data_IF_193046277655
#
_entry.id   IF_193046277655
#
_cell.length_a   1.000
_cell.length_b   1.000
_cell.length_c   1.000
_cell.angle_alpha   90.00
_cell.angle_beta   90.00
_cell.angle_gamma   90.00
#
_symmetry.space_group_name_H-M   'P 1'
#
loop_
_entity.id
_entity.type
_entity.pdbx_description
1 polymer ?
#
# COMPACT_ATOMS: atom_id res chain seq x y z
N UNK A 1 -24.58 -7.38 13.18
CA UNK A 1 -22.99 -7.01 13.58
C UNK A 1 -22.68 -6.32 14.79
N UNK A 2 -21.57 -7.04 15.55
CA UNK A 2 -21.68 -6.55 16.96
C UNK A 2 -20.83 -5.32 17.24
N UNK A 3 -22.29 -3.87 16.94
CA UNK A 3 -21.99 -2.68 17.58
C UNK A 3 -21.32 -2.59 18.72
N UNK A 4 -22.14 -3.16 19.44
CA UNK A 4 -22.48 -2.81 21.04
C UNK A 4 -20.65 -2.64 22.13
N UNK A 5 -20.06 -2.97 21.86
CA UNK A 5 -18.40 -2.59 22.77
C UNK A 5 -18.31 -0.92 22.19
N UNK A 6 -19.30 -0.01 21.53
CA UNK A 6 -19.18 1.13 21.30
C UNK A 6 -19.69 2.10 22.41
N UNK A 7 -18.78 2.96 23.07
CA UNK A 7 -19.49 3.18 24.30
C UNK A 7 -19.21 5.29 23.80
N UNK A 8 -19.13 5.30 22.49
CA UNK A 8 -19.33 7.01 22.04
C UNK A 8 -18.16 7.90 22.94
N UNK A 9 -17.23 7.36 23.26
CA UNK A 9 -15.89 7.87 23.80
C UNK A 9 -15.35 9.14 23.17
N UNK A 10 -14.95 8.92 22.06
CA UNK A 10 -14.51 9.75 20.91
C UNK A 10 -12.96 9.31 20.61
N UNK A 11 -12.28 8.67 21.31
CA UNK A 11 -10.66 8.54 21.16
C UNK A 11 -10.47 7.82 19.71
N UNK A 12 -11.41 7.65 18.93
CA UNK A 12 -11.35 7.11 17.47
C UNK A 12 -11.32 8.51 16.44
N UNK A 13 -11.88 9.69 17.18
CA UNK A 13 -12.28 10.95 15.96
C UNK A 13 -10.70 11.71 15.62
N UNK A 14 -9.42 11.59 16.63
CA UNK A 14 -8.41 12.28 15.94
C UNK A 14 -7.79 11.69 15.44
N UNK A 15 -7.56 10.55 15.28
CA UNK A 15 -7.17 9.44 14.23
C UNK A 15 -8.17 9.14 12.88
N UNK A 16 -9.16 9.01 12.88
CA UNK A 16 -9.83 9.08 11.97
C UNK A 16 -9.61 10.47 10.45
N UNK A 17 -8.91 9.65 9.52
CA UNK A 17 -8.84 9.98 8.28
C UNK A 17 -9.54 11.01 7.61
N UNK A 18 -11.15 10.39 7.67
CA UNK A 18 -11.97 10.86 6.60
C UNK A 18 -12.48 11.75 7.95
N UNK A 19 -12.66 11.72 9.41
CA UNK A 19 -12.92 12.62 10.48
C UNK A 19 -12.30 14.04 10.03
N UNK A 20 -11.29 13.84 9.67
CA UNK A 20 -10.01 15.16 9.83
C UNK A 20 -10.08 16.12 8.83
N UNK A 21 -10.81 15.50 7.64
CA UNK A 21 -11.21 16.80 6.15
C UNK A 21 -12.65 16.80 5.90
N UNK A 22 -13.43 15.90 6.66
CA UNK A 22 -14.53 16.33 6.59
C UNK A 22 -15.27 17.21 7.72
N UNK A 23 -14.61 16.55 8.46
CA UNK A 23 -15.34 17.54 9.69
C UNK A 23 -17.10 17.19 10.73
N UNK A 24 -17.40 16.04 9.71
CA UNK A 24 -19.12 15.81 10.06
C UNK A 24 -18.67 14.41 11.01
N UNK A 25 -19.46 14.33 11.95
CA UNK A 25 -19.83 13.18 12.43
C UNK A 25 -20.28 11.97 11.94
N UNK A 26 -21.13 12.23 11.09
CA UNK A 26 -21.21 10.61 10.43
C UNK A 26 -20.21 10.56 9.79
N UNK A 27 -19.16 11.08 9.37
CA UNK A 27 -18.02 10.33 8.96
C UNK A 27 -16.60 10.23 9.69
N UNK A 28 -17.43 9.85 11.09
CA UNK A 28 -16.43 9.47 12.01
C UNK A 28 -16.62 7.35 12.11
N UNK A 29 -16.02 6.86 12.82
CA UNK A 29 -16.14 5.99 13.54
C UNK A 29 -17.07 5.54 13.74
N UNK A 30 -17.25 6.60 15.00
CA UNK A 30 -18.80 6.09 16.12
C UNK A 30 -19.21 6.68 15.58
N UNK A 31 -19.70 7.47 14.65
CA UNK A 31 -20.87 7.98 13.60
C UNK A 31 -21.38 7.14 12.65
N UNK A 32 -20.42 6.22 12.03
CA UNK A 32 -20.91 5.20 11.30
C UNK A 32 -21.56 3.89 12.29
N UNK A 33 -20.93 3.83 13.41
CA UNK A 33 -21.36 2.51 13.92
C UNK A 33 -23.07 3.07 14.78
N UNK A 34 -22.85 4.21 14.68
CA UNK A 34 -24.75 4.98 14.92
C UNK A 34 -25.70 4.75 14.17
N UNK A 35 -24.71 4.96 13.02
CA UNK A 35 -25.93 4.93 12.08
C UNK A 35 -26.09 3.41 11.39
N UNK A 36 -24.73 2.13 11.63
CA UNK A 36 -25.33 0.70 11.36
C UNK A 36 -26.23 0.38 12.80
N UNK A 37 -26.25 1.15 14.10
CA UNK A 37 -27.21 0.61 14.99
C UNK A 37 -28.41 0.94 14.58
N UNK A 38 -28.59 2.34 13.91
CA UNK A 38 -30.09 2.59 13.52
C UNK A 38 -30.35 2.13 12.03
N UNK A 39 -29.67 1.49 11.45
CA UNK A 39 -29.79 0.44 10.23
C UNK A 39 -30.72 -0.86 10.85
N UNK A 40 -29.98 -1.16 11.88
CA UNK A 40 -30.23 -2.96 12.06
C UNK A 40 -31.55 -2.55 12.95
N UNK A 41 -31.94 -1.70 13.50
CA UNK A 41 -33.02 -0.95 14.47
C UNK A 41 -33.71 -0.83 13.38
N UNK A 42 -33.99 -0.80 12.36
CA UNK A 42 -34.82 0.10 11.31
C UNK A 42 -35.65 1.24 11.50
N UNK A 43 -34.27 2.02 12.27
CA UNK A 43 -34.60 3.17 12.22
C UNK A 43 -34.17 4.38 11.02
N UNK A 44 -32.82 3.55 10.18
CA UNK A 44 -32.45 4.45 9.14
C UNK A 44 -32.73 2.93 7.87
N UNK A 45 -32.91 4.10 6.98
CA UNK A 45 -32.43 3.21 5.49
C UNK A 45 -31.10 3.66 5.11
N UNK A 46 -30.27 2.57 4.30
CA UNK A 46 -29.36 2.65 3.97
C UNK A 46 -29.16 3.04 2.80
N UNK A 47 -29.66 4.41 2.33
CA UNK A 47 -29.79 5.13 0.97
C UNK A 47 -28.78 5.76 0.52
N UNK A 48 -28.38 6.42 -0.71
CA UNK A 48 -27.34 7.28 -1.35
C UNK A 48 -26.72 8.11 -0.50
N UNK A 49 -27.46 9.25 0.95
CA UNK A 49 -27.12 9.79 1.33
C UNK A 49 -25.49 9.37 2.63
N UNK A 50 -26.80 7.88 3.14
CA UNK A 50 -26.25 7.42 4.21
C UNK A 50 -24.41 6.43 3.90
N UNK A 51 -24.67 5.82 2.73
CA UNK A 51 -23.95 5.26 1.67
C UNK A 51 -22.52 5.94 1.61
N UNK A 52 -22.90 7.56 0.96
CA UNK A 52 -21.33 8.55 1.41
C UNK A 52 -20.35 8.36 2.18
N UNK A 53 -21.74 8.42 3.64
CA UNK A 53 -20.53 8.57 4.70
C UNK A 53 -19.48 7.18 5.43
N UNK A 54 -20.05 6.02 4.27
CA UNK A 54 -19.24 4.79 4.54
C UNK A 54 -18.52 4.27 3.22
N UNK A 55 -18.63 5.36 2.11
CA UNK A 55 -17.74 5.33 1.15
C UNK A 55 -16.58 6.67 1.56
N UNK A 56 -16.49 7.29 2.40
CA UNK A 56 -15.70 8.13 2.53
C UNK A 56 -14.85 7.43 3.39
N UNK A 57 -15.39 6.39 4.31
CA UNK A 57 -14.31 5.72 4.96
C UNK A 57 -13.31 4.98 4.41
N UNK A 58 -12.06 5.22 4.61
CA UNK A 58 -10.22 5.15 4.05
C UNK A 58 -10.07 3.14 3.99
N UNK A 59 -10.96 3.03 5.30
CA UNK A 59 -10.58 1.40 6.01
C UNK A 59 -9.14 1.36 6.10
N UNK A 60 -8.45 2.34 6.84
CA UNK A 60 -7.23 2.71 6.96
C UNK A 60 -7.16 2.05 9.00
N UNK A 61 -7.78 1.76 9.42
CA UNK A 61 -7.71 0.94 10.69
C UNK A 61 -7.47 1.77 11.96
N UNK A 62 -6.91 2.87 12.02
CA UNK A 62 -6.46 3.56 12.71
C UNK A 62 -7.93 4.38 14.09
N UNK A 63 -8.68 3.76 13.57
CA UNK A 63 -9.64 3.79 14.50
C UNK A 63 -10.02 2.70 15.29
N UNK A 64 -8.84 1.65 14.88
CA UNK A 64 -9.06 0.39 15.22
C UNK A 64 -8.00 0.11 16.53
N UNK A 65 -7.00 0.51 16.78
CA UNK A 65 -5.99 0.33 17.57
C UNK A 65 -6.21 1.58 18.38
N UNK A 66 -6.58 3.02 17.87
CA UNK A 66 -6.86 3.87 19.31
C UNK A 66 -8.18 3.64 20.27
N UNK A 67 -8.83 2.50 19.85
CA UNK A 67 -10.47 2.14 20.60
C UNK A 67 -9.91 1.45 22.10
N UNK A 68 -9.80 1.93 23.28
CA UNK A 68 -10.17 1.65 23.81
C UNK A 68 -10.98 0.12 24.77
N UNK A 69 -12.14 0.22 23.36
CA UNK A 69 -13.39 -0.48 23.89
C UNK A 69 -12.84 -1.63 23.28
N UNK A 70 -12.29 -1.88 22.44
CA UNK A 70 -11.53 -3.17 21.57
C UNK A 70 -13.02 -3.47 20.26
N UNK A 71 -13.83 -2.23 19.92
CA UNK A 71 -14.42 -2.20 18.70
C UNK A 71 -13.90 -2.89 17.58
N UNK A 72 -14.08 -3.68 17.20
CA UNK A 72 -13.57 -4.24 15.89
C UNK A 72 -14.17 -3.59 14.64
N UNK A 73 -14.09 -2.12 14.58
CA UNK A 73 -14.50 -1.69 13.46
C UNK A 73 -14.08 -2.01 11.86
N UNK A 74 -13.17 -2.74 12.13
CA UNK A 74 -12.20 -3.57 10.64
C UNK A 74 -13.60 -4.38 10.12
N UNK A 75 -14.16 -5.03 10.75
CA UNK A 75 -15.32 -5.98 10.86
C UNK A 75 -16.46 -5.53 10.09
N UNK A 76 -17.03 -4.60 11.03
CA UNK A 76 -18.17 -3.61 10.63
C UNK A 76 -18.34 -2.92 9.11
N UNK A 77 -17.05 -2.19 8.84
CA UNK A 77 -16.69 -1.23 8.03
C UNK A 77 -16.76 -2.52 7.05
N UNK A 78 -16.15 -3.98 6.28
CA UNK A 78 -15.88 -5.07 5.79
C UNK A 78 -17.07 -5.58 5.61
N UNK A 79 -18.09 -5.70 6.54
CA UNK A 79 -19.62 -6.35 6.44
C UNK A 79 -20.36 -5.28 5.36
N UNK A 80 -20.18 -4.22 5.59
CA UNK A 80 -21.02 -3.18 5.45
C UNK A 80 -20.68 -2.97 3.67
N UNK A 81 -19.56 -2.63 3.13
CA UNK A 81 -18.94 -2.52 1.93
C UNK A 81 -19.61 -3.45 0.90
N UNK A 82 -19.83 -4.67 0.84
CA UNK A 82 -20.88 -5.29 -0.25
C UNK A 82 -22.24 -4.35 -0.80
N UNK A 83 -22.63 -3.97 0.35
CA UNK A 83 -24.18 -3.39 0.72
C UNK A 83 -24.36 -1.98 -0.06
N UNK A 84 -23.10 -1.50 0.17
CA UNK A 84 -22.75 -0.29 -1.11
C UNK A 84 -23.14 -0.17 -2.01
N UNK A 85 -22.54 -1.81 -3.02
CA UNK A 85 -22.46 -1.67 -4.49
C UNK A 85 -23.74 -1.99 -4.93
N UNK A 86 -24.99 -1.72 -4.30
CA UNK A 86 -26.21 -1.87 -4.80
C UNK A 86 -26.58 -0.88 -5.65
N UNK A 87 -27.39 -1.07 -7.05
CA UNK A 87 -26.99 -0.60 -7.87
C UNK A 87 -28.28 0.91 -7.97
N UNK A 88 -28.82 0.95 -7.06
CA UNK A 88 -29.55 2.50 -6.23
C UNK A 88 -28.76 3.06 -5.64
N UNK A 89 -27.98 2.71 -4.91
CA UNK A 89 -26.90 3.73 -4.05
C UNK A 89 -26.08 4.10 -4.83
N UNK A 90 -25.95 4.10 -6.31
CA UNK A 90 -24.74 4.94 -6.90
C UNK A 90 -25.41 5.23 -8.49
N UNK A 91 -24.60 6.26 -8.70
CA UNK A 91 -24.98 6.49 -10.33
C UNK A 91 -24.56 5.80 -11.26
N UNK A 92 -24.81 5.60 -12.49
CA UNK A 92 -25.00 4.60 -13.36
C UNK A 92 -23.19 5.30 -14.00
N UNK A 93 -22.28 6.58 -13.90
CA UNK A 93 -21.26 7.37 -14.20
C UNK A 93 -20.61 6.33 -13.06
N UNK A 94 -20.48 6.13 -11.73
CA UNK A 94 -19.63 5.70 -10.28
C UNK A 94 -19.84 4.37 -10.91
N UNK A 95 -20.91 3.46 -11.04
CA UNK A 95 -20.65 2.38 -11.95
C UNK A 95 -19.96 2.41 -12.58
N UNK A 96 -20.11 2.83 -14.19
CA UNK A 96 -18.89 2.35 -14.93
C UNK A 96 -17.52 2.70 -14.52
N UNK A 97 -17.37 3.82 -13.99
CA UNK A 97 -15.79 4.06 -13.65
C UNK A 97 -15.54 2.74 -12.39
N UNK A 98 -16.09 2.52 -11.76
CA UNK A 98 -15.65 1.29 -10.90
C UNK A 98 -15.45 -0.02 -11.12
N UNK A 99 -16.50 -0.42 -12.32
CA UNK A 99 -16.13 -1.63 -13.43
C UNK A 99 -15.39 -1.38 -14.17
N UNK A 100 -14.83 -0.60 -14.63
CA UNK A 100 -13.36 -0.20 -15.66
C UNK A 100 -12.18 0.03 -14.69
N UNK A 101 -12.13 0.49 -13.70
CA UNK A 101 -11.24 0.38 -12.24
C UNK A 101 -10.78 -1.39 -12.47
N UNK A 102 -12.06 -2.10 -12.00
CA UNK A 102 -11.49 -3.57 -11.50
C UNK A 102 -11.24 -4.23 -12.69
N UNK A 103 -11.91 -3.80 -13.60
CA UNK A 103 -11.54 -4.76 -15.22
C UNK A 103 -10.26 -4.56 -15.00
N UNK A 104 -9.34 -3.47 -15.25
CA UNK A 104 -7.95 -3.56 -15.60
C UNK A 104 -7.00 -3.74 -14.27
N UNK A 105 -7.18 -2.81 -13.31
CA UNK A 105 -6.22 -2.60 -12.48
C UNK A 105 -5.53 -4.33 -11.43
N UNK A 106 -6.54 -5.02 -11.23
CA UNK A 106 -6.36 -6.47 -10.67
C UNK A 106 -5.55 -7.37 -11.89
N UNK A 107 -5.82 -7.00 -13.22
CA UNK A 107 -5.24 -7.89 -14.04
C UNK A 107 -4.16 -7.44 -14.89
N UNK A 108 -2.74 -7.44 -14.56
CA UNK A 108 -1.52 -6.96 -14.82
C UNK A 108 -1.78 -7.35 -16.42
N UNK A 109 -1.54 -7.94 -17.32
CA UNK A 109 -1.43 -8.25 -18.50
C UNK A 109 -2.35 -7.01 -18.88
N UNK A 110 -3.81 -6.72 -18.19
CA UNK A 110 -4.77 -6.05 -18.92
C UNK A 110 -4.33 -4.10 -18.64
N UNK A 111 -3.89 -4.44 -17.75
CA UNK A 111 -3.28 -2.91 -17.06
C UNK A 111 -2.14 -2.58 -17.84
N UNK A 112 -1.24 -3.32 -18.45
CA UNK A 112 0.13 -3.40 -19.24
C UNK A 112 -0.36 -3.13 -20.18
N UNK A 113 -1.19 -4.03 -21.18
CA UNK A 113 -1.75 -3.30 -22.19
C UNK A 113 -2.71 -1.68 -22.43
N UNK A 114 -3.39 -1.56 -21.28
CA UNK A 114 -3.91 -0.31 -21.32
C UNK A 114 -2.92 0.98 -21.11
N UNK A 115 -2.01 0.75 -19.93
CA UNK A 115 -0.52 1.25 -20.03
C UNK A 115 0.49 1.56 -21.23
N UNK A 116 0.15 1.15 -22.27
CA UNK A 116 1.15 0.92 -23.16
C UNK A 116 1.46 2.07 -24.24
N UNK A 117 0.37 2.57 -24.77
CA UNK A 117 0.22 4.04 -25.47
C UNK A 117 0.68 5.18 -24.48
N UNK A 118 0.39 5.14 -23.04
CA UNK A 118 0.77 6.08 -22.22
C UNK A 118 2.28 6.07 -22.00
N UNK A 119 3.18 5.28 -22.24
CA UNK A 119 4.46 5.43 -22.39
C UNK A 119 5.11 6.64 -23.35
N UNK A 120 5.00 6.73 -24.28
CA UNK A 120 4.74 8.14 -24.74
C UNK A 120 4.64 9.61 -24.39
N UNK A 121 3.96 9.13 -23.26
CA UNK A 121 3.29 10.49 -22.42
C UNK A 121 3.88 10.47 -21.21
N UNK A 122 4.43 9.61 -20.20
CA UNK A 122 3.98 9.47 -19.06
C UNK A 122 6.16 10.04 -19.01
N UNK A 123 6.08 10.52 -17.83
CA UNK A 123 7.36 10.91 -17.52
C UNK A 123 7.99 12.30 -18.64
N UNK A 124 7.30 12.73 -19.55
CA UNK A 124 7.73 13.79 -20.99
C UNK A 124 7.52 15.23 -20.62
N UNK A 125 7.92 16.39 -21.06
CA UNK A 125 7.53 17.45 -20.80
C UNK A 125 6.02 17.57 -21.28
N UNK A 126 5.31 16.72 -22.08
CA UNK A 126 4.20 17.20 -22.35
C UNK A 126 3.18 16.84 -21.42
N UNK A 127 2.83 15.72 -20.50
CA UNK A 127 2.76 15.07 -19.20
C UNK A 127 3.03 16.51 -18.05
N UNK A 128 4.23 16.99 -17.91
CA UNK A 128 4.08 18.26 -17.25
C UNK A 128 3.49 19.54 -17.38
N UNK A 129 3.44 19.56 -19.09
CA UNK A 129 2.47 20.39 -19.55
C UNK A 129 1.17 20.43 -19.29
N UNK A 130 0.51 19.32 -19.44
CA UNK A 130 -0.95 18.80 -19.33
C UNK A 130 -1.03 19.39 -18.05
N UNK A 131 -0.28 18.42 -16.95
CA UNK A 131 -0.49 19.05 -15.62
C UNK A 131 -0.56 20.50 -14.99
N UNK A 132 0.14 21.40 -15.97
CA UNK A 132 0.84 22.90 -15.39
C UNK A 132 -0.65 23.17 -15.98
N UNK A 133 -1.36 22.89 -17.51
CA UNK A 133 -2.32 23.88 -17.84
C UNK A 133 -3.72 24.12 -17.15
N UNK A 134 -4.09 23.34 -16.38
CA UNK A 134 -5.12 22.88 -15.38
C UNK A 134 -6.27 22.21 -16.68
N UNK A 135 -5.98 21.70 -17.88
CA UNK A 135 -6.85 21.15 -18.57
C UNK A 135 -7.51 20.09 -18.15
N UNK A 136 -6.49 19.27 -17.51
CA UNK A 136 -7.47 18.24 -16.72
C UNK A 136 -8.55 18.22 -16.35
N UNK A 137 -8.19 18.79 -15.42
CA UNK A 137 -9.47 19.72 -14.34
C UNK A 137 -10.89 19.65 -15.48
N UNK A 138 -11.14 19.89 -16.58
CA UNK A 138 -12.46 20.56 -17.35
C UNK A 138 -12.53 19.04 -18.20
N UNK A 139 -12.16 17.93 -17.48
CA UNK A 139 -12.41 16.53 -18.15
C UNK A 139 -12.77 15.61 -16.87
N UNK A 140 -12.80 16.38 -15.38
CA UNK A 140 -13.42 15.72 -13.95
C UNK A 140 -12.19 15.23 -13.39
N UNK A 141 -12.58 15.44 -12.12
CA UNK A 141 -11.40 15.34 -10.77
C UNK A 141 -10.99 13.71 -10.91
N UNK A 142 -11.37 13.01 -11.31
CA UNK A 142 -11.13 11.14 -11.38
C UNK A 142 -10.31 11.43 -12.58
N UNK A 143 -10.06 11.28 -13.70
CA UNK A 143 -9.36 11.74 -14.69
C UNK A 143 -8.02 12.38 -14.14
N UNK A 144 -8.15 13.54 -13.61
CA UNK A 144 -7.12 14.64 -12.86
C UNK A 144 -6.31 13.63 -11.84
N UNK A 145 -7.19 13.11 -11.11
CA UNK A 145 -6.27 12.01 -9.88
C UNK A 145 -6.09 10.98 -10.57
N UNK A 146 -6.32 9.94 -12.29
CA UNK A 146 -5.54 9.14 -12.25
C UNK A 146 -4.61 9.46 -13.04
N UNK A 147 -4.26 10.49 -13.90
CA UNK A 147 -3.07 10.99 -14.02
C UNK A 147 -2.11 11.42 -13.90
N UNK A 148 -2.66 12.49 -12.59
CA UNK A 148 -1.58 13.08 -11.58
C UNK A 148 -0.73 11.91 -10.62
N UNK A 149 -1.56 10.50 -10.18
CA UNK A 149 -0.85 9.24 -10.01
C UNK A 149 0.12 8.50 -11.27
N UNK A 150 0.03 8.65 -12.34
CA UNK A 150 0.56 8.25 -13.46
C UNK A 150 2.22 8.59 -12.97
N UNK A 151 3.12 7.31 -12.71
CA UNK A 151 4.61 7.93 -12.65
C UNK A 151 5.20 7.78 -13.83
N UNK A 152 6.13 8.19 -14.46
CA UNK A 152 7.38 7.48 -14.94
C UNK A 152 7.12 6.10 -15.42
N UNK A 153 7.08 5.53 -16.44
CA UNK A 153 6.53 3.81 -16.94
C UNK A 153 8.15 3.71 -17.59
N UNK A 154 8.63 2.57 -16.55
CA UNK A 154 10.03 2.26 -16.54
C UNK A 154 9.57 1.25 -17.92
N UNK A 155 10.93 1.10 -18.49
CA UNK A 155 11.05 -0.22 -19.97
C UNK A 155 10.89 -1.61 -19.29
N UNK A 156 11.16 -1.76 -17.53
CA UNK A 156 11.36 -3.10 -16.99
C UNK A 156 9.83 -3.45 -16.83
N UNK A 157 8.61 -2.59 -16.50
CA UNK A 157 7.52 -2.93 -15.87
C UNK A 157 6.90 -3.64 -17.34
N UNK A 158 7.23 -3.61 -18.58
CA UNK A 158 6.72 -3.88 -20.05
C UNK A 158 7.59 -5.42 -20.58
N UNK A 159 8.56 -5.36 -19.55
CA UNK A 159 9.58 -6.86 -20.49
C UNK A 159 9.54 -7.78 -18.82
N UNK A 160 8.57 -7.73 -17.79
CA UNK A 160 8.53 -8.56 -16.44
C UNK A 160 9.58 -10.55 -17.32
N UNK A 161 10.55 -10.35 -16.55
CA UNK A 161 10.93 -11.91 -16.91
C UNK A 161 12.41 -11.76 -15.44
N UNK A 162 11.19 -11.84 -14.53
CA UNK A 162 11.62 -13.26 -13.19
C UNK A 162 11.86 -14.64 -13.60
N UNK A 163 13.07 -14.83 -13.16
CA UNK A 163 13.47 -16.25 -13.28
C UNK A 163 12.36 -17.25 -12.51
N UNK A 164 11.59 -18.55 -12.67
CA UNK A 164 10.87 -19.18 -11.64
C UNK A 164 11.74 -19.26 -9.88
N UNK A 165 12.85 -19.76 -10.11
CA UNK A 165 13.72 -19.55 -8.82
C UNK A 165 15.02 -19.16 -9.38
N UNK A 166 14.75 -17.83 -7.75
CA UNK A 166 16.52 -17.20 -7.91
C UNK A 166 17.04 -17.68 -6.87
N UNK A 167 18.30 -18.37 -6.91
CA UNK A 167 18.91 -19.08 -5.96
C UNK A 167 19.25 -18.55 -4.89
N UNK A 168 19.63 -18.94 -3.77
CA UNK A 168 20.54 -18.48 -2.68
C UNK A 168 22.01 -18.01 -2.76
N UNK A 169 22.06 -17.18 -2.76
CA UNK A 169 24.33 -16.43 -2.99
C UNK A 169 24.68 -17.41 -1.45
N UNK A 170 25.41 -18.21 -1.41
CA UNK A 170 25.68 -18.77 -0.28
C UNK A 170 24.64 -20.03 0.18
N UNK A 171 25.25 -20.12 1.74
CA UNK A 171 24.12 -20.99 2.02
C UNK A 171 23.09 -20.72 2.41
N UNK A 172 21.95 -21.66 1.70
CA UNK A 172 20.43 -21.57 2.17
C UNK A 172 20.19 -21.34 3.42
N UNK A 173 19.47 -20.00 3.85
CA UNK A 173 19.09 -19.78 5.04
C UNK A 173 17.33 -20.24 5.27
N UNK A 174 16.83 -19.88 3.96
CA UNK A 174 15.14 -20.04 3.77
C UNK A 174 14.97 -20.23 2.32
N UNK A 175 13.99 -21.02 2.06
CA UNK A 175 13.09 -20.72 1.03
C UNK A 175 11.67 -20.15 0.88
N UNK A 176 11.47 -18.75 -0.41
CA UNK A 176 10.46 -18.29 0.02
C UNK A 176 9.41 -17.77 -1.10
N UNK A 177 8.54 -17.94 -1.43
CA UNK A 177 7.42 -17.17 -2.34
C UNK A 177 7.43 -15.94 -2.62
N UNK A 178 7.46 -15.25 -3.31
CA UNK A 178 7.41 -13.49 -3.73
C UNK A 178 5.97 -13.24 -4.09
N UNK A 179 5.23 -12.84 -3.71
CA UNK A 179 3.97 -11.84 -4.25
C UNK A 179 4.63 -10.68 -5.41
N UNK A 180 4.69 -10.77 -6.23
CA UNK A 180 4.94 -9.32 -7.51
C UNK A 180 3.84 -7.82 -6.75
N UNK A 181 2.30 -8.48 -7.17
CA UNK A 181 1.69 -7.33 -6.99
C UNK A 181 1.02 -6.91 -8.08
N UNK A 182 -0.16 -6.70 -7.95
CA UNK A 182 -0.48 -6.15 -9.81
C UNK A 182 -0.43 -4.82 -10.30
N UNK A 183 -0.24 -4.13 -9.49
CA UNK A 183 0.24 -2.64 -9.85
C UNK A 183 1.80 -2.22 -9.24
N UNK A 184 2.33 -2.59 -8.19
CA UNK A 184 3.56 -2.18 -8.39
C UNK A 184 4.24 -3.05 -8.92
N UNK A 185 4.53 -3.69 -9.88
CA UNK A 185 5.01 -4.91 -10.78
C UNK A 185 5.06 -3.46 -12.30
N UNK A 186 4.08 -2.54 -12.55
CA UNK A 186 4.19 -2.04 -13.47
C UNK A 186 4.44 -0.33 -12.99
N UNK A 187 4.03 -0.12 -11.77
CA UNK A 187 4.13 1.75 -11.64
C UNK A 187 5.40 1.43 -10.62
N UNK A 188 6.09 0.51 -10.20
CA UNK A 188 7.04 0.66 -9.43
C UNK A 188 8.23 -0.96 -9.30
N UNK A 189 8.56 -1.32 -10.95
CA UNK A 189 9.20 -2.85 -10.59
C UNK A 189 10.59 -2.85 -9.87
N UNK A 190 11.22 -1.92 -9.74
CA UNK A 190 12.47 -1.56 -9.29
C UNK A 190 12.52 -2.35 -7.14
N UNK A 191 11.19 -2.11 -6.93
CA UNK A 191 10.69 -2.87 -5.62
C UNK A 191 10.84 -3.92 -5.39
N UNK A 192 10.45 -4.61 -6.89
CA UNK A 192 10.40 -6.47 -6.99
C UNK A 192 12.07 -6.77 -7.37
N UNK A 193 12.46 -5.92 -8.04
CA UNK A 193 14.16 -6.27 -8.06
C UNK A 193 15.15 -6.11 -7.13
N UNK A 194 14.65 -5.26 -6.76
CA UNK A 194 15.23 -4.81 -4.96
C UNK A 194 15.21 -6.11 -4.19
N UNK A 195 13.71 -6.61 -3.97
CA UNK A 195 13.29 -7.32 -2.93
C UNK A 195 14.20 -9.06 -3.86
N UNK A 196 14.23 -9.15 -4.66
CA UNK A 196 14.61 -10.22 -5.09
C UNK A 196 16.48 -10.69 -5.20
N UNK A 197 16.55 -9.47 -5.22
CA UNK A 197 18.27 -9.43 -5.00
C UNK A 197 18.63 -9.19 -3.22
N UNK A 198 17.76 -8.12 -2.60
CA UNK A 198 18.22 -8.77 -1.42
C UNK A 198 18.06 -9.59 -0.52
N UNK A 199 16.65 -10.44 -0.94
CA UNK A 199 16.19 -11.87 -0.23
C UNK A 199 17.70 -13.14 -0.92
N UNK A 200 18.35 -13.14 -2.09
CA UNK A 200 19.24 -13.46 -2.78
C UNK A 200 20.24 -13.92 -1.78
N UNK A 201 20.79 -12.18 -2.05
CA UNK A 201 22.02 -11.66 -1.22
C UNK A 201 22.14 -12.28 0.84
N UNK A 202 21.33 -12.41 1.02
CA UNK A 202 20.54 -13.11 2.27
C UNK A 202 20.73 -14.11 2.43
N UNK A 203 21.34 -14.88 1.29
CA UNK A 203 20.52 -16.57 0.94
C UNK A 203 19.80 -17.00 1.60
N UNK A 204 18.86 -16.50 0.67
CA UNK A 204 17.05 -16.98 0.49
C UNK A 204 17.18 -17.27 -0.97
N UNK A 205 16.40 -18.49 -0.63
CA UNK A 205 16.21 -18.58 -2.38
C UNK A 205 14.49 -18.38 -2.63
N UNK A 206 14.34 -17.46 -3.64
CA UNK A 206 13.14 -16.86 -4.09
C UNK A 206 12.30 -17.60 -5.16
N UNK A 207 11.10 -17.86 -4.63
CA UNK A 207 10.41 -18.64 -5.35
C UNK A 207 9.29 -17.50 -6.11
N UNK A 208 9.27 -17.38 -7.69
CA UNK A 208 8.08 -16.86 -8.04
C UNK A 208 7.28 -17.83 -9.20
N UNK A 209 6.41 -17.33 -8.85
CA UNK A 209 5.31 -18.41 -9.90
C UNK A 209 4.66 -17.36 -11.23
N UNK A 210 4.72 -17.92 -12.38
CA UNK A 210 5.03 -16.89 -13.38
C UNK A 210 3.74 -16.44 -13.35
N UNK A 211 2.59 -16.94 -13.14
CA UNK A 211 1.11 -16.67 -13.82
C UNK A 211 0.06 -16.43 -12.43
N UNK A 212 1.28 -15.41 -11.29
CA UNK A 212 0.57 -15.31 -10.30
C UNK A 212 -0.16 -13.88 -10.78
N UNK A 213 -1.83 -13.32 -10.11
CA UNK A 213 -2.32 -12.64 -10.31
C UNK A 213 -2.26 -11.57 -9.35
N UNK A 214 -3.54 -10.70 -8.98
CA UNK A 214 -3.77 -9.82 -7.75
C UNK A 214 -3.75 -10.24 -6.71
N UNK A 215 -3.56 -9.67 -5.13
CA UNK A 215 -4.09 -10.17 -4.23
C UNK A 215 -5.51 -9.95 -3.59
N UNK A 216 -6.05 -9.05 -4.25
CA UNK A 216 -7.79 -8.28 -4.10
C UNK A 216 -7.59 -7.69 -3.12
N UNK A 217 -6.53 -7.06 -2.99
CA UNK A 217 -6.67 -5.91 -1.70
C UNK A 217 -8.10 -4.78 -2.02
N UNK A 218 -7.47 -3.95 -3.35
CA UNK A 218 -8.42 -3.20 -4.11
C UNK A 218 -9.75 -3.32 -4.18
N UNK A 219 -10.23 -4.44 -4.28
CA UNK A 219 -11.58 -5.36 -4.88
C UNK A 219 -12.45 -5.54 -3.25
N UNK A 220 -11.38 -5.53 -2.29
CA UNK A 220 -11.88 -6.25 -0.98
C UNK A 220 -11.90 -5.09 -0.38
N UNK A 221 -11.21 -4.04 -0.60
CA UNK A 221 -11.83 -2.84 0.25
C UNK A 221 -12.62 -2.05 -0.36
N UNK A 222 -13.71 -2.33 -1.53
CA UNK A 222 -14.26 -1.82 -2.13
C UNK A 222 -15.81 -2.72 -2.22
N UNK A 223 -15.44 -3.52 -1.48
CA UNK A 223 -16.83 -5.09 -1.03
C UNK A 223 -16.88 -5.44 -2.73
N UNK A 224 -16.19 -5.83 -3.66
CA UNK A 224 -16.35 -6.16 -4.63
C UNK A 224 -15.78 -7.73 -3.99
N UNK A 225 -16.72 -8.52 -3.65
CA UNK A 225 -16.53 -9.69 -2.52
C UNK A 225 -16.16 -10.79 -3.33
N UNK A 226 -17.16 -11.12 -4.79
CA UNK A 226 -16.96 -12.37 -5.66
C UNK A 226 -16.00 -12.24 -6.44
N UNK A 227 -15.26 -10.86 -7.17
CA UNK A 227 -13.77 -11.05 -7.83
C UNK A 227 -12.78 -11.24 -6.45
N UNK A 228 -13.25 -10.98 -5.04
CA UNK A 228 -12.02 -10.65 -4.53
C UNK A 228 -11.42 -12.10 -4.41
N UNK A 229 -12.54 -12.66 -3.79
CA UNK A 229 -12.64 -14.28 -3.93
C UNK A 229 -12.09 -15.31 -4.93
N UNK A 230 -12.16 -15.25 -6.24
CA UNK A 230 -11.55 -15.24 -7.23
C UNK A 230 -10.48 -14.96 -7.27
N UNK A 231 -9.96 -13.92 -7.33
CA UNK A 231 -8.59 -13.39 -7.48
C UNK A 231 -8.17 -13.83 -6.07
N UNK A 232 -8.14 -14.06 -4.96
CA UNK A 232 -7.59 -14.91 -4.07
C UNK A 232 -7.02 -16.58 -4.07
N UNK A 233 -8.55 -16.76 -4.67
CA UNK A 233 -8.09 -18.47 -5.07
C UNK A 233 -7.01 -18.97 -6.28
N UNK A 234 -6.69 -17.47 -7.14
CA UNK A 234 -6.16 -17.65 -8.34
C UNK A 234 -4.38 -17.40 -7.98
N UNK A 235 -4.47 -16.22 -6.90
CA UNK A 235 -3.48 -16.21 -6.55
C UNK A 235 -2.66 -17.65 -5.78
N UNK A 236 -3.38 -18.02 -4.85
CA UNK A 236 -3.03 -19.29 -3.95
C UNK A 236 -2.75 -20.32 -4.88
N UNK A 237 -3.59 -20.74 -5.72
CA UNK A 237 -3.41 -21.78 -6.96
C UNK A 237 -1.78 -21.51 -7.46
N UNK A 238 -1.58 -20.21 -7.83
CA UNK A 238 -0.47 -19.96 -8.35
C UNK A 238 1.06 -20.73 -7.85
N UNK A 239 0.78 -20.35 -6.00
CA UNK A 239 1.98 -21.14 -5.72
C UNK A 239 1.55 -22.37 -5.02
N UNK A 240 0.15 -23.14 -5.95
CA UNK A 240 0.16 -24.51 -5.64
C UNK A 240 1.06 -25.34 -6.27
N UNK A 241 2.24 -25.94 -6.16
CA UNK A 241 3.13 -27.24 -6.76
C UNK A 241 4.37 -26.58 -6.65
N UNK A 242 5.03 -25.62 -6.07
CA UNK A 242 5.82 -24.74 -5.78
C UNK A 242 7.10 -25.61 -4.89
N UNK A 243 6.32 -26.44 -4.27
CA UNK A 243 7.01 -27.33 -3.26
C UNK A 243 6.86 -26.10 -2.04
N UNK A 244 7.54 -26.81 -0.75
CA UNK A 244 7.70 -26.26 0.87
C UNK A 244 8.36 -24.81 0.67
N UNK A 245 7.58 -23.87 1.58
CA UNK A 245 8.20 -22.60 1.26
C UNK A 245 8.06 -22.05 2.79
N UNK A 246 9.00 -21.50 3.19
CA UNK A 246 9.42 -21.14 5.07
C UNK A 246 8.37 -20.03 4.87
N UNK A 247 8.30 -19.38 3.97
CA UNK A 247 7.26 -18.07 4.34
C UNK A 247 6.93 -17.23 2.43
N UNK A 248 5.37 -17.21 2.76
CA UNK A 248 5.05 -16.15 1.59
C UNK A 248 5.21 -14.86 0.96
N UNK A 249 6.16 -14.46 0.88
CA UNK A 249 6.79 -12.64 0.83
C UNK A 249 5.42 -11.81 -0.13
N UNK A 250 5.49 -10.36 0.30
CA UNK A 250 4.71 -9.29 -0.11
C UNK A 250 5.86 -7.58 0.66
N UNK A 251 5.99 -7.16 -0.31
CA UNK A 251 6.79 -5.61 -0.40
C UNK A 251 5.66 -4.87 -0.32
N UNK A 252 4.00 -4.74 -0.70
CA UNK A 252 3.00 -3.85 -0.41
C UNK A 252 2.35 -4.13 0.67
N UNK A 253 2.42 -3.42 1.69
CA UNK A 253 1.60 -3.75 3.09
C UNK A 253 -0.28 -3.80 2.90
N UNK A 254 -0.70 -2.87 1.96
CA UNK A 254 -1.97 -3.13 1.95
C UNK A 254 -2.16 -4.72 1.32
N UNK A 255 -1.42 -5.02 0.14
CA UNK A 255 -1.37 -6.92 0.34
C UNK A 255 -1.04 -8.04 0.80
N UNK A 256 -0.27 -7.63 1.84
CA UNK A 256 0.32 -8.37 2.80
C UNK A 256 -1.21 -8.19 3.89
N UNK A 257 -1.68 -7.39 4.16
CA UNK A 257 -2.86 -7.33 5.38
C UNK A 257 -4.22 -8.32 4.60
N UNK A 258 -4.11 -8.29 3.11
CA UNK A 258 -5.56 -8.57 2.62
C UNK A 258 -5.36 -10.23 2.18
N UNK A 259 -3.80 -10.79 2.24
CA UNK A 259 -3.37 -11.88 2.38
C UNK A 259 -3.11 -12.54 3.37
N UNK A 260 -3.48 -11.85 4.45
CA UNK A 260 -3.41 -12.50 5.97
C UNK A 260 -4.71 -12.50 6.37
N UNK A 261 -5.90 -11.79 5.47
CA UNK A 261 -7.11 -12.54 5.76
C UNK A 261 -7.59 -13.19 5.03
N UNK A 262 -6.93 -13.94 3.91
CA UNK A 262 -7.77 -15.37 3.12
C UNK A 262 -8.15 -16.12 3.71
N UNK A 263 -8.17 -16.60 4.94
CA UNK A 263 -8.61 -17.58 5.65
C UNK A 263 -10.16 -16.90 6.27
N UNK A 264 -10.72 -15.86 6.56
CA UNK A 264 -11.42 -15.25 6.30
C UNK A 264 -12.55 -15.31 5.03
N UNK A 265 -11.90 -14.50 4.22
CA UNK A 265 -12.30 -13.99 3.11
C UNK A 265 -12.74 -15.32 2.08
N UNK A 266 -11.87 -16.36 2.27
CA UNK A 266 -12.29 -17.86 1.36
C UNK A 266 -13.31 -18.99 2.46
N UNK A 267 -13.17 -18.21 3.90
CA UNK A 267 -13.82 -18.91 4.63
C UNK A 267 -12.87 -20.62 4.55
N UNK A 268 -12.13 -21.46 4.05
CA UNK A 268 -11.67 -22.27 4.11
C UNK A 268 -10.19 -22.27 4.66
N UNK A 269 -9.94 -23.55 5.20
CA UNK A 269 -8.93 -24.19 5.76
C UNK A 269 -7.63 -24.05 5.20
N UNK A 270 -7.69 -24.51 3.84
CA UNK A 270 -6.72 -24.32 2.98
C UNK A 270 -6.12 -22.49 2.60
N UNK A 271 -7.34 -21.92 2.46
CA UNK A 271 -6.96 -19.92 2.96
C UNK A 271 -6.07 -20.07 3.99
N UNK A 272 -6.88 -20.27 5.13
CA UNK A 272 -6.07 -20.13 6.33
C UNK A 272 -4.61 -20.27 6.41
N UNK A 273 -4.83 -21.63 6.06
CA UNK A 273 -3.20 -22.10 5.89
C UNK A 273 -2.19 -21.30 4.59
N UNK A 274 -2.47 -21.26 3.83
CA UNK A 274 -1.85 -20.06 3.20
C UNK A 274 -1.81 -18.48 3.62
N UNK A 275 -2.36 -18.25 4.59
CA UNK A 275 -2.11 -16.73 5.10
C UNK A 275 -1.79 -17.00 6.35
N UNK A 276 -1.56 -18.00 6.84
CA UNK A 276 -0.60 -18.51 8.37
C UNK A 276 0.75 -18.03 7.49
N UNK A 277 1.29 -18.29 6.22
CA UNK A 277 2.89 -18.60 5.63
C UNK A 277 3.02 -16.74 4.95
N UNK A 278 1.86 -15.94 4.87
CA UNK A 278 2.19 -14.86 4.80
C UNK A 278 3.04 -13.93 5.61
N UNK A 279 4.00 -13.41 5.09
CA UNK A 279 5.09 -12.49 5.73
C UNK A 279 5.14 -11.11 5.11
N UNK A 280 4.89 -10.49 5.52
CA UNK A 280 5.72 -8.96 4.90
C UNK A 280 7.06 -8.88 4.73
N UNK A 281 7.99 -8.22 3.51
CA UNK A 281 9.22 -8.86 3.60
C UNK A 281 10.51 -8.22 4.58
N UNK A 282 10.07 -7.14 5.33
CA UNK A 282 10.68 -6.40 5.78
C UNK A 282 10.73 -7.07 7.24
N UNK A 283 9.61 -7.46 7.53
CA UNK A 283 9.33 -8.12 9.23
C UNK A 283 10.21 -9.61 8.96
N UNK A 284 10.08 -10.08 7.99
CA UNK A 284 10.64 -11.47 7.30
C UNK A 284 12.16 -11.76 7.55
N UNK A 285 12.57 -10.79 7.45
CA UNK A 285 14.20 -9.95 7.10
C UNK A 285 14.20 -9.64 8.40
N UNK A 286 13.84 -8.83 9.08
CA UNK A 286 14.49 -8.29 10.67
C UNK A 286 14.24 -9.77 11.53
N UNK A 287 12.84 -10.47 11.75
CA UNK A 287 12.92 -11.67 12.42
C UNK A 287 14.17 -12.84 11.91
N UNK A 288 14.36 -12.88 10.61
CA UNK A 288 15.83 -13.84 10.29
C UNK A 288 17.33 -13.53 10.49
N UNK A 289 16.58 -12.22 10.24
CA UNK A 289 17.97 -11.41 10.21
C UNK A 289 19.22 -11.60 9.02
N UNK A 290 19.52 -10.18 8.82
CA UNK A 290 20.82 -10.15 7.98
C UNK A 290 21.84 -10.76 7.96
N UNK A 291 22.20 -11.27 7.19
CA UNK A 291 23.32 -12.45 6.87
C UNK A 291 24.47 -11.44 7.23
N UNK A 292 25.65 -11.96 7.58
CA UNK A 292 27.15 -11.36 8.06
C UNK A 292 27.50 -10.86 6.93
N UNK A 293 27.80 -11.75 5.57
CA UNK A 293 27.87 -10.98 4.30
C UNK A 293 27.17 -10.08 3.93
N UNK A 294 25.87 -10.29 4.04
CA UNK A 294 25.14 -9.11 3.12
C UNK A 294 25.42 -7.74 4.12
N UNK A 295 25.70 -8.01 5.89
CA UNK A 295 25.43 -7.08 6.44
C UNK A 295 27.50 -6.08 6.27
N UNK A 296 28.51 -6.68 6.04
CA UNK A 296 29.80 -6.49 5.95
C UNK A 296 29.78 -5.89 4.50
N UNK A 297 28.75 -5.93 3.62
CA UNK A 297 28.70 -5.34 2.37
C UNK A 297 27.84 -3.75 2.01
N UNK A 298 27.07 -3.27 3.55
CA UNK A 298 26.64 -2.57 3.43
C UNK A 298 26.98 -1.64 3.63
N UNK A 299 27.04 -0.40 3.30
CA UNK A 299 28.15 0.83 2.72
C UNK A 299 27.01 2.10 2.83
N UNK A 300 27.55 3.55 3.37
CA UNK A 300 26.83 4.47 3.35
C UNK A 300 25.89 5.52 1.66
N UNK A 301 24.62 5.02 2.42
CA UNK A 301 24.09 5.93 0.90
C UNK A 301 24.33 7.44 0.51
N UNK A 302 24.29 7.85 -0.48
CA UNK A 302 24.62 9.68 -1.20
C UNK A 302 23.42 10.22 -1.08
N UNK A 303 23.57 11.40 -0.67
CA UNK A 303 22.73 12.69 -0.17
C UNK A 303 22.27 12.74 -1.83
N UNK A 304 20.79 14.01 -1.75
CA UNK A 304 20.50 14.24 -3.40
C UNK A 304 21.59 14.61 -3.82
N UNK A 305 22.38 15.75 -3.17
CA UNK A 305 23.85 16.06 -3.22
C UNK A 305 24.90 15.40 -4.16
N UNK A 306 24.62 13.94 -4.56
CA UNK A 306 25.53 12.97 -4.89
C UNK A 306 26.86 12.93 -3.68
N UNK A 307 26.78 13.56 -2.34
CA UNK A 307 27.94 13.01 -1.60
C UNK A 307 27.55 12.12 -0.32
N UNK A 308 28.01 11.21 -0.22
CA UNK A 308 28.35 9.99 0.62
C UNK A 308 27.65 11.01 2.19
N UNK A 309 26.65 10.33 2.58
CA UNK A 309 26.38 9.96 4.29
C UNK A 309 27.64 9.62 5.04
N UNK A 310 27.96 10.57 6.19
CA UNK A 310 29.12 9.83 7.20
C UNK A 310 28.81 10.53 8.32
N UNK A 311 29.21 9.81 9.31
CA UNK A 311 28.84 10.01 10.85
C UNK A 311 28.59 11.83 11.52
N UNK A 312 29.25 12.77 10.48
CA UNK A 312 29.09 13.88 10.52
C UNK A 312 28.12 14.87 10.48
N UNK A 313 27.78 14.22 9.09
CA UNK A 313 26.31 14.60 8.04
C UNK A 313 25.74 12.83 7.62
N UNK A 314 24.65 12.52 8.49
CA UNK A 314 23.92 11.29 8.66
C UNK A 314 22.79 11.35 7.57
N UNK A 315 22.79 10.67 6.42
CA UNK A 315 21.25 11.16 5.76
C UNK A 315 19.83 10.82 6.27
N UNK A 316 19.22 11.76 6.68
CA UNK A 316 18.13 12.32 7.55
C UNK A 316 16.76 11.47 6.74
N UNK A 317 16.40 10.13 6.86
CA UNK A 317 15.25 9.60 6.27
C UNK A 317 13.84 9.15 7.17
N UNK A 318 12.73 9.84 6.75
CA UNK A 318 11.72 9.66 7.11
C UNK A 318 11.19 8.60 6.66
N UNK A 319 10.53 7.66 7.85
CA UNK A 319 9.71 6.75 7.72
C UNK A 319 8.42 7.05 7.68
N UNK A 320 7.19 6.44 6.38
CA UNK A 320 6.04 6.57 6.06
C UNK A 320 5.83 5.26 7.15
N UNK A 321 4.78 5.13 7.98
CA UNK A 321 4.31 4.03 8.43
C UNK A 321 2.29 4.04 7.30
N UNK A 322 2.87 3.05 7.12
CA UNK A 322 1.68 2.33 6.04
C UNK A 322 0.47 2.18 6.78
N UNK A 323 -0.60 2.61 7.06
CA UNK A 323 -2.10 2.27 7.67
C UNK A 323 -1.91 0.53 8.09
N UNK A 324 -1.92 0.04 6.75
CA UNK A 324 -2.31 -1.54 6.78
C UNK A 324 -0.60 -2.43 7.43
N UNK A 325 0.22 -1.64 7.13
CA UNK A 325 1.17 -1.58 7.83
C UNK A 325 1.10 -2.00 8.95
N UNK A 326 0.79 -0.93 10.11
CA UNK A 326 1.14 -0.67 11.21
C UNK A 326 -0.20 -1.01 12.17
N UNK A 327 -1.60 -0.44 11.52
CA UNK A 327 -2.78 -0.88 12.16
C UNK A 327 -3.27 -1.85 11.95
N UNK A 328 -3.15 -2.37 11.04
CA UNK A 328 -3.43 -3.87 10.18
C UNK A 328 -2.56 -5.03 10.47
N UNK A 329 -1.31 -5.08 10.17
CA UNK A 329 -0.26 -6.03 10.83
C UNK A 329 0.31 -5.91 11.90
N UNK A 330 0.58 -5.08 12.66
CA UNK A 330 0.95 -4.79 14.05
C UNK A 330 3.05 -4.38 13.51
N UNK A 331 3.20 -4.28 12.27
CA UNK A 331 4.39 -4.37 12.35
C UNK A 331 5.31 -2.80 12.10
N UNK A 332 6.13 -2.13 12.88
CA UNK A 332 6.36 -0.72 13.19
C UNK A 332 7.91 -0.78 13.24
N UNK A 333 8.29 -1.96 13.88
CA UNK A 333 9.58 -1.65 14.37
C UNK A 333 10.76 -2.49 13.02
N UNK A 334 10.40 -3.28 12.99
CA UNK A 334 10.92 -4.28 12.18
C UNK A 334 11.37 -3.42 10.99
N UNK A 335 11.06 -2.53 9.67
CA UNK A 335 11.36 -1.90 9.35
C UNK A 335 12.64 -0.83 9.29
N UNK A 336 12.42 -0.17 10.57
CA UNK A 336 13.26 0.83 11.58
C UNK A 336 14.25 -0.30 11.91
N UNK A 337 14.48 -1.51 12.22
CA UNK A 337 15.82 -2.22 12.60
C UNK A 337 16.50 -2.34 10.96
N UNK A 338 15.61 -2.67 9.89
CA UNK A 338 16.84 -2.96 8.53
C UNK A 338 17.23 -1.54 8.03
N UNK A 339 16.47 -0.15 8.26
CA UNK A 339 17.07 0.80 7.76
C UNK A 339 18.30 0.92 9.01
N UNK A 340 18.10 1.01 9.81
CA UNK A 340 19.22 1.15 10.95
C UNK A 340 20.24 0.30 10.75
N UNK A 341 20.12 -0.91 10.06
CA UNK A 341 21.69 -1.81 10.07
C UNK A 341 22.18 -0.80 8.30
N UNK A 342 21.88 -0.11 7.73
CA UNK A 342 22.93 0.68 6.79
C UNK A 342 23.68 2.03 7.37
N UNK A 343 24.47 1.64 7.12
CA UNK A 343 25.59 3.09 7.66
C UNK A 343 25.42 4.65 7.69
N UNK A 344 25.16 5.17 8.51
CA UNK A 344 25.09 6.77 8.52
C UNK A 344 23.70 7.52 8.09
N UNK A 345 22.56 6.16 8.27
CA UNK A 345 20.93 6.63 8.23
C UNK A 345 20.56 7.18 9.17
N UNK A 346 19.93 8.44 9.64
CA UNK A 346 19.27 9.09 10.68
C UNK A 346 17.65 8.76 10.37
N UNK A 347 16.72 8.23 11.34
CA UNK A 347 15.40 7.70 10.64
C UNK A 347 14.54 8.90 11.87
N UNK A 348 13.88 9.94 11.09
CA UNK A 348 12.98 10.77 11.36
C UNK A 348 11.40 10.14 11.66
N UNK A 349 11.17 10.69 12.55
CA UNK A 349 9.43 10.46 13.26
C UNK A 349 8.79 11.39 12.47
N UNK A 350 7.67 10.98 11.55
CA UNK A 350 6.81 11.91 11.79
C UNK A 350 5.80 12.09 12.66
N UNK A 351 5.28 13.41 13.06
CA UNK A 351 4.05 13.61 14.13
C UNK A 351 2.88 12.87 14.09
N UNK A 352 1.85 12.84 12.76
CA UNK A 352 1.04 12.01 12.81
C UNK A 352 1.18 10.59 11.85
N UNK A 353 1.97 9.59 12.70
CA UNK A 353 3.04 8.87 11.64
C UNK A 353 1.71 7.82 11.24
N UNK A 354 0.96 7.57 12.56
CA UNK A 354 -0.46 6.51 12.06
C UNK A 354 -2.13 7.22 11.42
N UNK A 355 -1.49 8.13 10.91
CA UNK A 355 -2.68 8.86 9.83
C UNK A 355 -2.73 8.57 8.56
N UNK A 356 -3.75 8.13 7.60
CA UNK A 356 -3.60 7.12 6.33
C UNK A 356 -3.12 8.24 5.27
N UNK A 357 -2.40 8.66 4.57
CA UNK A 357 -1.92 9.19 3.20
C UNK A 357 -2.85 9.30 2.25
N UNK A 358 -4.14 8.77 2.21
CA UNK A 358 -4.98 9.28 1.69
C UNK A 358 -5.24 8.23 0.34
N UNK A 359 -4.38 7.22 -0.06
CA UNK A 359 -3.99 6.29 -0.86
C UNK A 359 -5.63 5.39 -1.33
N UNK A 360 -5.23 4.79 0.14
CA UNK A 360 -6.29 3.65 0.51
C UNK A 360 -7.09 2.77 -0.64
N UNK A 361 -6.21 1.83 -1.52
CA UNK A 361 -6.53 0.97 -2.43
C UNK A 361 -6.63 1.76 -3.73
N UNK A 362 -8.42 2.27 -4.08
CA UNK A 362 -8.86 3.03 -5.93
C UNK A 362 -9.70 4.58 -4.59
N UNK A 363 -9.69 4.60 -3.36
CA UNK A 363 -10.24 5.55 -2.86
C UNK A 363 -9.56 7.12 -3.32
N UNK A 364 -8.26 7.25 -3.67
CA UNK A 364 -7.75 8.44 -4.65
C UNK A 364 -8.37 8.97 -5.95
N UNK A 365 -8.80 7.59 -6.40
CA UNK A 365 -9.38 7.77 -8.15
C UNK A 365 -11.06 7.95 -7.90
N UNK A 366 -12.31 7.70 -6.87
CA UNK A 366 -13.12 7.36 -6.63
C UNK A 366 -13.34 8.41 -5.16
N UNK A 367 -12.57 9.59 -4.63
CA UNK A 367 -12.57 10.17 -3.57
C UNK A 367 -11.72 11.26 -3.86
N UNK A 368 -11.30 11.88 -5.09
CA UNK A 368 -10.42 12.42 -5.52
C UNK A 368 -9.76 13.63 -5.19
N UNK A 369 -10.69 14.20 -4.20
CA UNK A 369 -10.46 15.10 -3.46
C UNK A 369 -10.12 15.30 -1.75
N UNK A 370 -10.71 14.62 -1.01
CA UNK A 370 -10.87 14.29 0.09
C UNK A 370 -9.24 13.82 0.28
N UNK A 371 -9.00 12.32 -0.84
CA UNK A 371 -7.56 12.00 -0.70
C UNK A 371 -6.66 12.98 -1.12
N UNK A 372 -6.76 14.15 -1.64
CA UNK A 372 -5.64 14.80 -1.98
C UNK A 372 -5.03 15.72 -0.69
N UNK A 373 -6.33 16.10 -0.10
CA UNK A 373 -6.33 16.85 1.60
C UNK A 373 -5.44 16.08 1.90
N UNK A 374 -5.75 14.50 2.20
CA UNK A 374 -5.03 13.75 3.09
C UNK A 374 -3.79 13.45 2.70
N UNK A 375 -3.60 13.52 1.79
CA UNK A 375 -2.09 13.92 0.35
C UNK A 375 -0.80 14.93 1.05
N UNK A 376 -1.63 15.98 0.90
CA UNK A 376 -1.11 17.06 1.78
C UNK A 376 -0.46 17.30 3.15
N UNK A 377 -1.76 16.62 3.71
CA UNK A 377 -1.18 16.80 4.96
C UNK A 377 -0.18 15.47 5.59
N UNK A 378 -0.21 14.78 5.16
CA UNK A 378 0.73 13.42 5.08
C UNK A 378 1.86 14.43 4.36
N UNK A 379 2.11 14.60 3.41
CA UNK A 379 3.27 15.13 2.85
C UNK A 379 4.11 16.05 3.60
N UNK A 380 3.00 17.15 4.18
CA UNK A 380 3.12 18.22 5.22
C UNK A 380 4.10 17.77 6.19
N UNK A 381 3.61 16.75 7.47
CA UNK A 381 3.96 16.07 8.27
C UNK A 381 5.17 15.39 7.87
N UNK A 382 5.38 14.63 7.16
CA UNK A 382 6.89 14.27 6.09
C UNK A 382 8.20 15.03 5.87
N UNK A 383 7.52 16.25 5.09
CA UNK A 383 8.84 17.23 5.42
C UNK A 383 8.70 18.23 6.62
N UNK A 384 7.56 17.70 7.41
CA UNK A 384 8.57 19.21 8.60
C UNK A 384 9.16 18.06 9.03
N UNK A 385 9.67 16.79 8.95
CA UNK A 385 10.46 16.06 9.49
C UNK A 385 11.94 16.41 9.42
N UNK A 386 12.31 17.26 8.56
CA UNK A 386 13.92 17.73 7.68
C UNK A 386 14.61 16.49 7.04
N UNK A 387 13.81 15.59 7.04
CA UNK A 387 13.85 14.52 6.08
C UNK A 387 14.53 14.40 4.22
N UNK A 388 15.83 14.61 4.22
CA UNK A 388 15.55 14.25 2.85
C UNK A 388 15.34 13.46 2.24
N UNK A 389 14.75 12.13 2.55
CA UNK A 389 14.57 11.25 1.79
C UNK A 389 13.09 10.52 2.63
N UNK A 390 11.85 9.99 1.83
CA UNK A 390 11.03 9.03 2.81
C UNK A 390 11.08 8.18 2.13
N UNK A 391 11.25 6.96 2.94
CA UNK A 391 10.88 5.38 3.31
C UNK A 391 9.40 4.81 2.97
N UNK A 392 8.89 4.34 1.99
CA UNK A 392 7.45 4.13 2.37
C UNK A 392 7.59 2.39 1.67
N UNK A 393 6.77 1.63 1.96
CA UNK A 393 6.77 0.43 2.38
C UNK A 393 5.05 0.07 1.68
N UNK A 394 4.62 0.43 0.91
CA UNK A 394 3.19 0.38 -0.18
C UNK A 394 3.13 1.39 -1.21
N UNK A 395 2.98 0.46 -2.40
CA UNK A 395 2.83 1.23 -3.72
C UNK A 395 2.07 2.51 -3.95
N UNK A 396 0.70 1.87 -3.17
CA UNK A 396 -0.29 2.99 -2.95
C UNK A 396 0.26 4.80 -2.45
N UNK A 397 0.43 4.24 -1.11
CA UNK A 397 1.27 5.27 -0.73
C UNK A 397 2.38 6.03 -1.42
N UNK A 398 3.49 4.66 -1.83
CA UNK A 398 4.57 6.09 -2.50
C UNK A 398 3.84 6.92 -3.79
N UNK A 399 3.07 6.31 -4.31
CA UNK A 399 2.60 7.17 -5.63
C UNK A 399 1.74 8.20 -5.29
N UNK A 400 1.13 8.15 -4.01
CA UNK A 400 0.22 9.55 -3.22
C UNK A 400 1.50 10.37 -2.98
N UNK A 401 2.49 10.16 -2.22
CA UNK A 401 3.46 10.34 -1.14
C UNK A 401 4.11 11.21 -2.59
N UNK A 402 4.73 10.56 -3.47
CA UNK A 402 5.14 11.02 -4.63
C UNK A 402 4.67 12.36 -5.50
N UNK A 403 3.55 12.26 -5.75
CA UNK A 403 2.53 13.43 -6.08
C UNK A 403 2.24 14.60 -5.11
N UNK A 404 2.60 14.33 -3.93
CA UNK A 404 2.34 15.55 -3.00
C UNK A 404 4.09 16.21 -2.61
N UNK A 405 4.71 15.39 -2.16
CA UNK A 405 6.30 15.89 -2.09
C UNK A 405 6.96 16.58 -3.30
N UNK A 406 6.53 15.59 -4.61
CA UNK A 406 6.88 16.73 -5.62
C UNK A 406 5.95 17.73 -6.03
N UNK A 407 5.28 18.29 -5.38
CA UNK A 407 4.77 19.75 -5.77
C UNK A 407 5.17 20.85 -5.05
N UNK A 408 6.41 20.42 -3.73
CA UNK A 408 6.66 21.45 -2.96
C UNK A 408 8.39 21.81 -3.61
N UNK A 409 9.09 22.52 -2.73
CA UNK A 409 9.98 23.38 -2.90
C UNK A 409 11.38 22.61 -3.05
N UNK A 410 11.29 21.53 -2.10
CA UNK A 410 12.02 20.35 -2.00
C UNK A 410 11.67 18.96 -2.13
N UNK A 411 11.39 18.77 -3.33
CA UNK A 411 10.96 17.63 -4.22
C UNK A 411 11.93 16.25 -3.31
N UNK A 412 11.23 15.21 -2.23
CA UNK A 412 11.65 14.28 -1.58
C UNK A 412 11.55 13.16 -2.51
N UNK A 413 12.71 12.39 -2.77
CA UNK A 413 12.10 10.93 -3.51
C UNK A 413 11.82 9.91 -2.23
N UNK A 414 10.50 9.47 -3.05
CA UNK A 414 10.30 8.14 -1.63
C UNK A 414 9.92 7.17 -3.05
N UNK A 415 11.00 6.13 -1.76
CA UNK A 415 11.87 4.67 -1.99
C UNK A 415 11.00 3.88 -1.04
N UNK A 416 11.34 2.58 -1.35
CA UNK A 416 10.70 1.45 -0.40
C UNK A 416 11.97 1.27 0.31
N UNK A 417 12.05 0.56 1.31
CA UNK A 417 13.29 0.28 2.28
C UNK A 417 13.76 -0.60 1.97
N UNK A 418 13.36 -1.65 1.25
CA UNK A 418 14.25 -2.94 0.64
C UNK A 418 14.35 -2.50 -0.75
N UNK A 419 14.59 -0.91 -1.45
CA UNK A 419 15.21 -0.48 -2.49
C UNK A 419 16.73 0.35 -1.39
N UNK A 420 16.46 0.68 -0.13
CA UNK A 420 17.57 1.09 0.26
C UNK A 420 18.74 0.27 0.86
N UNK A 421 18.15 -0.98 1.53
CA UNK A 421 18.93 -2.01 1.50
C UNK A 421 19.88 -2.32 0.14
N UNK A 422 19.49 -2.67 -0.79
CA UNK A 422 20.05 -2.89 -2.03
C UNK A 422 20.97 -1.71 -2.29
N UNK A 423 20.82 -0.80 -2.57
CA UNK A 423 21.38 0.79 -2.91
C UNK A 423 22.74 0.75 -1.48
N UNK A 424 22.29 0.21 -0.51
CA UNK A 424 23.85 0.41 0.27
C UNK A 424 24.89 -0.90 0.22
N UNK A 425 23.99 -2.03 -0.21
CA UNK A 425 24.48 -3.29 -0.55
C UNK A 425 25.26 -3.19 -2.13
N UNK A 426 25.11 -2.87 -2.77
CA UNK A 426 25.53 -2.30 -4.23
C UNK A 426 26.72 -1.54 -4.13
N UNK A 427 26.53 -0.47 -2.89
CA UNK A 427 27.35 0.57 -3.05
C UNK A 427 28.74 -0.26 -2.44
N UNK A 428 28.57 -1.14 -1.55
CA UNK A 428 29.39 -1.52 -0.93
C UNK A 428 30.14 -2.93 -1.69
N UNK A 429 29.73 -2.88 -3.05
CA UNK A 429 30.46 -4.17 -3.17
C UNK A 429 31.27 -3.35 -4.50
N UNK A 430 30.54 -1.97 -5.11
CA UNK A 430 31.10 -1.40 -6.35
C UNK A 430 32.97 -0.51 -5.77
#
# INVERSE_FOLDING_TARGET
>A
MNTDPCVHCGFCLPTCASYRVLGTEMDSPRGRIHALKAIEAGELQLDATVAKHFDSCLGCLACVTACPSGVRYDQLIEATRPKLNAPELRTPVERAFRKLLFALLPYPNRLRAALTPLRAYAGTPLQALARRSGLLRLLGPQLEAMEQLLPPLAPEAFREAFPQVVPAQGERRARVGLVLGCVQRLFDPAVNEAAVEVLSANGIEVVIPPSQGCCGAATHHQGELAQTRELATDLMASFAGVGPLDAVLVAASGCGHTLKAYGSILESPSAAGFAGQVADIQQFLAELGLSETFRAHLAPLNHPDGTPASAERPLQVAFHDACHMLHGQGIREQPRQLLAAIPHIQLREAMEAGVCCGSAGIYNLVQPEEAAELGRIKAADLAGTGAELVASANIGCSLQLRRHLGEGDFPQPVLHPIELLQRSWRAGRA
#
